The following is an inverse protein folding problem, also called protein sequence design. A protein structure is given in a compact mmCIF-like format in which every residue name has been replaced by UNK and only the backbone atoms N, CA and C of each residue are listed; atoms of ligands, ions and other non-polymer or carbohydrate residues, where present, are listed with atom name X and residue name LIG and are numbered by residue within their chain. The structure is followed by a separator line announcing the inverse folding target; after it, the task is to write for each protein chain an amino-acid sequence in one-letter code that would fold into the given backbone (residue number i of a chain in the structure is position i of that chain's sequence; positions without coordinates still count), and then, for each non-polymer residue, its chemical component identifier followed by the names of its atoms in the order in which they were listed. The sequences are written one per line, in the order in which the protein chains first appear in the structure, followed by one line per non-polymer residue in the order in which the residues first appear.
data_IF_489132482025
#
_entry.id   IF_489132482025
#
_cell.length_a   1.000
_cell.length_b   1.000
_cell.length_c   1.000
_cell.angle_alpha   90.00
_cell.angle_beta   90.00
_cell.angle_gamma   90.00
#
_symmetry.space_group_name_H-M   'P 1'
#
loop_
_entity.id
_entity.type
_entity.pdbx_description
1 polymer ?
#
# COMPACT_ATOMS: atom_id res chain seq x y z
N UNK A 1 -7.50 0.38 -11.97
CA UNK A 1 -8.90 1.56 -11.75
C UNK A 1 -7.34 2.40 -12.00
N UNK A 2 -8.72 3.52 -12.17
CA UNK A 2 -7.94 5.03 -12.86
C UNK A 2 -8.09 5.85 -11.37
N UNK A 3 -6.89 6.70 -11.45
CA UNK A 3 -6.93 8.32 -9.91
C UNK A 3 -7.59 8.81 -10.62
N UNK A 4 -8.87 8.66 -9.95
CA UNK A 4 -9.81 9.90 -10.52
C UNK A 4 -10.57 10.49 -9.34
N UNK A 5 -11.64 11.22 -9.27
CA UNK A 5 -12.29 11.51 -8.11
C UNK A 5 -13.43 10.64 -7.65
N UNK A 6 -14.12 9.73 -8.68
CA UNK A 6 -14.96 9.03 -7.95
C UNK A 6 -14.13 7.71 -7.63
N UNK A 7 -13.30 7.21 -7.96
CA UNK A 7 -12.46 6.25 -7.65
C UNK A 7 -11.86 6.74 -5.92
N UNK A 8 -11.53 7.83 -5.70
CA UNK A 8 -11.13 8.81 -4.59
C UNK A 8 -12.66 8.42 -3.31
N UNK A 9 -13.26 8.55 -4.18
CA UNK A 9 -14.27 8.55 -2.78
C UNK A 9 -14.70 7.08 -2.66
N UNK A 10 -14.70 6.02 -4.06
CA UNK A 10 -14.68 4.49 -3.37
C UNK A 10 -13.60 4.26 -2.49
N UNK A 11 -12.34 4.76 -2.62
CA UNK A 11 -11.27 3.89 -1.92
C UNK A 11 -11.38 4.43 -0.39
N UNK A 12 -11.21 5.83 -0.65
CA UNK A 12 -11.54 6.91 0.86
C UNK A 12 -12.60 6.26 1.62
N UNK A 13 -13.74 6.55 1.16
CA UNK A 13 -14.99 5.94 1.59
C UNK A 13 -14.66 4.38 2.59
N UNK A 14 -14.32 3.45 1.39
CA UNK A 14 -14.06 2.36 2.43
C UNK A 14 -12.67 1.86 3.09
N UNK A 15 -12.08 3.13 3.17
CA UNK A 15 -10.91 3.03 3.91
C UNK A 15 -11.70 4.11 5.56
N UNK A 16 -12.25 4.42 5.20
CA UNK A 16 -12.78 4.94 6.22
C UNK A 16 -14.22 4.55 7.24
N UNK A 17 -14.73 3.56 6.37
CA UNK A 17 -15.90 2.48 7.18
C UNK A 17 -15.56 1.66 8.15
N UNK A 18 -16.31 1.53 9.36
CA UNK A 18 -15.97 0.95 10.51
C UNK A 18 -16.13 -0.66 9.63
N UNK A 19 -15.13 -1.36 9.86
CA UNK A 19 -15.45 -2.75 9.60
C UNK A 19 -15.01 -2.84 8.36
N UNK A 20 -15.30 -3.83 7.49
CA UNK A 20 -14.87 -4.40 6.04
C UNK A 20 -16.08 -3.91 4.92
N UNK A 21 -15.31 -2.97 4.33
CA UNK A 21 -16.10 -2.18 3.10
C UNK A 21 -16.87 -3.35 2.40
N UNK A 22 -17.97 -3.32 2.41
CA UNK A 22 -18.92 -4.53 1.60
C UNK A 22 -19.35 -3.76 -0.17
N UNK A 23 -19.64 -4.80 -1.24
CA UNK A 23 -19.80 -4.36 -2.43
C UNK A 23 -20.79 -3.13 -2.17
N UNK A 24 -21.84 -3.58 -1.32
CA UNK A 24 -23.03 -2.47 -1.21
C UNK A 24 -22.59 -1.18 -0.95
N UNK A 25 -21.57 -0.70 0.22
CA UNK A 25 -20.99 -0.01 0.18
C UNK A 25 -20.30 0.97 -0.38
N UNK A 26 -19.08 0.04 -1.55
CA UNK A 26 -18.56 0.58 -2.50
C UNK A 26 -19.47 1.34 -3.58
N UNK A 27 -20.44 0.28 -4.36
CA UNK A 27 -21.78 0.81 -5.17
C UNK A 27 -22.38 2.29 -4.67
N UNK A 28 -23.08 2.51 -3.19
CA UNK A 28 -23.00 3.74 -3.03
C UNK A 28 -22.38 4.78 -3.17
N UNK A 29 -20.84 4.52 -2.57
CA UNK A 29 -19.68 5.84 -2.85
C UNK A 29 -19.63 6.03 -4.21
N UNK A 30 -19.71 4.92 -5.09
CA UNK A 30 -19.49 5.11 -6.72
C UNK A 30 -20.50 5.51 -6.89
N UNK A 31 -21.77 5.56 -6.73
CA UNK A 31 -22.91 6.24 -7.45
C UNK A 31 -22.80 7.62 -6.91
N UNK A 32 -21.98 8.39 -5.29
CA UNK A 32 -22.14 9.36 -5.33
C UNK A 32 -21.04 9.97 -6.10
N UNK A 33 -19.63 9.22 -6.31
CA UNK A 33 -18.69 10.06 -6.68
C UNK A 33 -18.48 10.18 -8.26
N UNK A 34 -19.69 9.68 -8.87
CA UNK A 34 -20.03 9.68 -10.31
C UNK A 34 -20.84 10.69 -10.37
N UNK A 35 -21.07 11.81 -9.38
CA UNK A 35 -21.57 13.70 -9.42
C UNK A 35 -20.87 14.27 -9.15
N UNK A 36 -19.68 14.15 -8.55
CA UNK A 36 -18.55 15.15 -8.63
C UNK A 36 -17.48 15.18 -9.40
N UNK A 37 -17.27 16.24 -9.79
CA UNK A 37 -16.01 16.40 -10.86
C UNK A 37 -14.82 17.17 -10.52
N UNK A 38 -15.18 17.71 -8.97
CA UNK A 38 -13.91 18.56 -8.17
C UNK A 38 -14.39 18.22 -6.67
N UNK A 39 -12.81 17.83 -5.73
CA UNK A 39 -12.80 18.12 -4.40
C UNK A 39 -13.17 18.85 -3.71
N UNK A 40 -13.43 20.23 -4.10
CA UNK A 40 -14.03 21.44 -3.52
C UNK A 40 -15.38 21.08 -3.36
N UNK A 41 -16.05 20.65 -4.29
CA UNK A 41 -17.62 20.08 -4.19
C UNK A 41 -18.03 19.33 -3.63
N UNK A 42 -17.36 18.17 -3.62
CA UNK A 42 -17.51 17.09 -2.50
C UNK A 42 -17.13 17.37 -1.14
N UNK A 43 -16.18 18.15 -1.15
CA UNK A 43 -16.04 18.36 0.22
C UNK A 43 -17.07 19.33 1.03
N UNK A 44 -17.26 20.19 0.29
CA UNK A 44 -18.47 21.21 0.42
C UNK A 44 -20.03 20.21 0.89
N UNK A 45 -20.00 19.49 0.06
CA UNK A 45 -21.65 18.69 0.19
C UNK A 45 -21.86 18.52 1.51
N UNK A 46 -23.21 18.54 1.91
CA UNK A 46 -23.65 18.21 3.58
C UNK A 46 -23.60 16.49 2.72
N UNK A 47 -23.49 15.74 3.87
CA UNK A 47 -24.34 14.26 3.55
C UNK A 47 -25.62 13.96 3.36
N UNK A 48 -26.58 14.84 3.92
CA UNK A 48 -28.15 14.69 3.63
C UNK A 48 -28.17 14.89 2.46
N UNK A 49 -27.64 15.54 1.13
CA UNK A 49 -27.60 16.09 0.28
C UNK A 49 -27.28 14.66 -0.62
N UNK A 50 -26.48 13.68 -0.34
CA UNK A 50 -26.66 12.62 -0.49
C UNK A 50 -27.63 11.19 -0.98
N UNK A 51 -28.45 11.38 -0.40
CA UNK A 51 -29.30 10.39 0.55
C UNK A 51 -30.83 11.22 -0.47
N UNK A 52 -30.64 12.36 -1.19
CA UNK A 52 -31.63 12.79 -1.85
C UNK A 52 -31.39 12.55 -3.57
N UNK A 53 -30.17 11.72 -3.21
CA UNK A 53 -29.78 11.58 -4.88
C UNK A 53 -30.68 10.31 -5.74
N UNK A 54 -31.55 11.04 -6.72
CA UNK A 54 -32.20 10.60 -7.87
C UNK A 54 -32.45 10.30 -9.15
N UNK A 55 -32.55 9.40 -9.57
CA UNK A 55 -32.83 9.29 -11.11
C UNK A 55 -34.06 10.56 -11.51
N UNK A 56 -33.73 10.77 -12.88
CA UNK A 56 -34.86 11.24 -13.96
C UNK A 56 -35.88 11.39 -13.27
N UNK A 57 -36.23 9.94 -13.61
CA UNK A 57 -37.79 9.39 -12.77
C UNK A 57 -38.02 9.07 -11.47
N UNK A 58 -37.16 9.73 -10.78
CA UNK A 58 -37.51 9.92 -9.00
C UNK A 58 -37.31 8.82 -8.14
N UNK A 59 -36.40 8.08 -9.03
CA UNK A 59 -36.23 6.89 -8.36
C UNK A 59 -34.69 7.01 -7.28
N UNK A 60 -34.69 6.36 -6.49
CA UNK A 60 -33.59 6.85 -5.30
C UNK A 60 -32.44 6.52 -6.08
N UNK A 61 -31.26 6.21 -5.87
CA UNK A 61 -29.90 5.88 -7.00
C UNK A 61 -29.56 4.78 -5.58
N UNK A 62 -29.67 4.82 -4.57
CA UNK A 62 -29.11 3.45 -3.70
C UNK A 62 -30.39 4.08 -1.75
N UNK A 63 -30.34 2.84 -1.80
CA UNK A 63 -30.72 3.31 0.23
C UNK A 63 -30.22 3.87 0.59
N UNK A 64 -31.01 4.77 1.48
CA UNK A 64 -30.04 5.75 2.90
C UNK A 64 -28.65 5.22 3.16
N UNK A 65 -28.01 6.36 3.26
CA UNK A 65 -26.83 6.05 3.75
C UNK A 65 -26.99 5.43 4.99
N UNK A 66 -26.41 4.68 5.65
CA UNK A 66 -26.36 3.79 7.49
C UNK A 66 -25.21 5.28 7.91
N UNK A 67 -25.49 5.07 9.05
CA UNK A 67 -24.62 5.85 10.17
C UNK A 67 -22.73 5.85 10.06
N UNK A 68 -22.73 4.50 9.71
CA UNK A 68 -21.51 4.15 9.16
C UNK A 68 -20.77 4.50 8.30
N UNK A 69 -21.52 4.47 7.46
CA UNK A 69 -21.21 5.43 6.07
C UNK A 69 -21.33 6.50 5.39
N UNK A 70 -22.52 7.27 6.66
CA UNK A 70 -22.28 8.89 6.76
C UNK A 70 -20.94 9.21 7.38
N UNK A 71 -20.52 8.68 8.66
CA UNK A 71 -19.07 8.85 9.09
C UNK A 71 -17.73 8.40 8.69
N UNK A 72 -17.82 7.31 7.81
CA UNK A 72 -16.98 7.43 6.55
C UNK A 72 -16.73 8.83 5.62
N UNK A 73 -18.23 8.94 5.23
CA UNK A 73 -17.78 9.80 4.29
C UNK A 73 -17.43 11.85 4.60
N UNK A 74 -17.80 11.97 6.03
CA UNK A 74 -17.28 12.93 6.56
C UNK A 74 -15.63 12.72 7.34
N UNK A 75 -15.60 11.69 7.32
CA UNK A 75 -14.22 11.50 7.63
C UNK A 75 -13.05 12.01 6.61
N UNK A 76 -14.14 11.00 5.16
CA UNK A 76 -13.07 11.67 4.12
C UNK A 76 -13.28 12.94 3.41
N UNK A 77 -14.23 13.76 3.48
CA UNK A 77 -14.46 14.88 3.28
C UNK A 77 -13.70 15.83 4.33
N UNK A 78 -12.74 15.62 5.79
CA UNK A 78 -11.91 16.06 6.83
C UNK A 78 -10.80 15.75 5.90
N UNK A 79 -10.64 14.32 5.63
CA UNK A 79 -8.73 14.00 5.33
C UNK A 79 -8.72 14.60 3.93
N UNK A 80 -9.77 15.02 2.78
CA UNK A 80 -9.25 15.70 1.15
C UNK A 80 -9.10 16.94 1.47
N UNK A 81 -7.80 17.50 0.03
CA UNK A 81 -7.35 18.55 0.49
C UNK A 81 -7.53 19.24 -0.93
N UNK A 82 -8.42 20.01 -1.19
CA UNK A 82 -8.79 20.75 -2.53
C UNK A 82 -7.73 21.31 -3.21
N UNK A 83 -6.99 21.39 -2.57
CA UNK A 83 -5.19 22.32 -2.88
C UNK A 83 -4.60 20.92 -3.59
N UNK A 84 -4.72 20.12 -3.13
CA UNK A 84 -3.82 18.97 -3.71
C UNK A 84 -4.32 18.40 -4.91
N UNK A 85 -4.12 17.85 -6.20
CA UNK A 85 -4.07 16.98 -7.51
C UNK A 85 -5.10 15.49 -6.50
N UNK A 86 -5.58 15.36 -7.54
CA UNK A 86 -6.56 13.79 -7.49
C UNK A 86 -5.28 12.49 -6.41
N UNK A 87 -4.28 12.94 -7.63
CA UNK A 87 -3.33 11.54 -7.06
C UNK A 87 -2.69 11.76 -5.61
N UNK A 88 -2.30 13.33 -5.48
CA UNK A 88 -1.49 13.49 -4.25
C UNK A 88 -2.57 13.63 -2.83
N UNK A 89 -3.91 14.06 -3.16
CA UNK A 89 -4.81 13.11 -2.15
C UNK A 89 -5.27 11.54 -2.36
N UNK A 90 -5.01 10.74 -3.28
CA UNK A 90 -4.74 9.33 -2.87
C UNK A 90 -3.37 9.31 -2.22
N UNK A 91 -2.06 9.65 -2.38
CA UNK A 91 -1.36 9.36 -1.21
C UNK A 91 -1.61 9.96 -0.12
N UNK A 92 -2.41 10.59 0.42
CA UNK A 92 -2.42 11.34 1.86
C UNK A 92 -3.37 10.15 2.45
N UNK A 93 -4.42 9.74 1.42
CA UNK A 93 -5.15 8.91 2.53
C UNK A 93 -4.45 7.39 2.34
N UNK A 94 -3.91 7.16 1.49
CA UNK A 94 -3.16 5.84 1.88
C UNK A 94 -1.92 5.40 2.51
N UNK A 95 -1.56 6.73 3.48
CA UNK A 95 -0.58 6.78 3.63
C UNK A 95 -0.88 6.70 5.12
N UNK A 96 -2.23 7.81 5.63
CA UNK A 96 -2.62 7.91 6.89
C UNK A 96 -3.30 6.16 6.87
N UNK A 97 -3.69 5.40 6.37
CA UNK A 97 -4.27 4.60 6.48
C UNK A 97 -3.15 3.46 6.82
N UNK A 98 -2.09 3.45 6.37
CA UNK A 98 -1.25 2.71 6.50
C UNK A 98 -0.63 2.85 8.02
N UNK A 99 -0.38 4.28 8.05
CA UNK A 99 0.15 4.52 9.38
C UNK A 99 -1.02 4.07 10.34
N UNK A 100 -2.12 4.17 10.26
CA UNK A 100 -2.86 3.91 11.58
C UNK A 100 -2.87 2.34 11.42
N UNK A 101 -3.29 1.12 10.45
CA UNK A 101 -3.12 -0.14 10.45
C UNK A 101 -1.69 -0.18 11.35
N UNK A 102 -0.40 0.17 11.34
CA UNK A 102 0.63 -0.03 11.94
C UNK A 102 0.37 0.18 13.21
N UNK A 103 -0.13 1.49 13.84
CA UNK A 103 -0.17 1.81 15.04
C UNK A 103 -1.45 1.01 16.04
N UNK A 104 -2.52 0.54 15.14
CA UNK A 104 -3.15 -0.57 15.48
C UNK A 104 -2.78 -2.38 16.07
N UNK A 105 -1.97 -2.30 14.68
CA UNK A 105 -1.12 -3.59 14.78
C UNK A 105 -0.23 -3.58 16.29
N UNK A 106 0.48 -2.71 16.50
CA UNK A 106 1.28 -2.64 17.99
C UNK A 106 0.97 -2.53 19.29
N UNK A 107 -0.65 -1.84 18.69
CA UNK A 107 -1.45 -1.78 20.20
C UNK A 107 -1.70 -3.50 20.44
N UNK A 108 -2.21 -4.02 19.86
CA UNK A 108 -3.25 -5.46 19.59
C UNK A 108 -2.21 -6.25 19.68
N UNK A 109 -0.62 -6.00 19.65
CA UNK A 109 0.55 -7.05 20.23
C UNK A 109 0.25 -8.09 21.23
N UNK A 110 0.13 -9.06 21.60
CA UNK A 110 0.44 -10.01 22.88
C UNK A 110 1.73 -10.58 23.00
N UNK A 111 2.20 -11.02 23.92
CA UNK A 111 3.24 -12.12 24.52
C UNK A 111 3.11 -13.32 23.60
N UNK A 112 1.60 -13.72 23.56
CA UNK A 112 1.03 -15.15 22.77
C UNK A 112 1.10 -15.10 21.36
N UNK A 113 1.18 -13.35 20.78
CA UNK A 113 1.26 -12.89 19.62
C UNK A 113 2.64 -12.91 18.74
N UNK A 114 3.73 -13.14 19.83
CA UNK A 114 5.05 -12.86 19.27
C UNK A 114 5.48 -14.43 18.75
N UNK A 115 4.65 -15.33 18.84
CA UNK A 115 4.96 -16.52 17.65
C UNK A 115 6.76 -17.27 18.49
N UNK A 116 7.15 -16.80 19.87
CA UNK A 116 8.47 -17.27 19.87
C UNK A 116 8.88 -19.03 19.51
N UNK A 117 9.59 -18.61 19.00
CA UNK A 117 10.59 -20.16 18.31
C UNK A 117 12.04 -20.64 19.84
N UNK A 118 11.93 -21.59 20.22
CA UNK A 118 12.28 -22.11 21.37
C UNK A 118 14.00 -22.07 21.25
N UNK A 119 13.74 -22.92 20.32
CA UNK A 119 15.54 -23.04 19.41
C UNK A 119 15.84 -21.21 18.67
N UNK A 120 15.43 -20.79 18.61
CA UNK A 120 15.91 -19.55 18.14
C UNK A 120 16.24 -18.75 19.19
N UNK A 121 15.68 -18.72 20.01
CA UNK A 121 15.73 -18.16 21.45
C UNK A 121 17.00 -18.68 22.29
N UNK A 122 17.29 -19.65 22.17
CA UNK A 122 18.39 -20.35 22.83
C UNK A 122 19.36 -20.29 21.93
N UNK A 123 19.05 -20.08 21.21
CA UNK A 123 20.50 -20.00 19.93
C UNK A 123 20.94 -18.50 19.80
N UNK A 124 20.11 -17.56 20.18
CA UNK A 124 20.55 -16.53 19.74
C UNK A 124 21.01 -16.09 21.58
N UNK A 125 20.51 -16.75 22.47
CA UNK A 125 21.49 -16.23 23.82
C UNK A 125 20.21 -15.01 24.44
N UNK A 126 18.91 -15.67 24.33
CA UNK A 126 17.81 -14.37 24.85
C UNK A 126 17.75 -15.11 26.30
N UNK A 127 18.61 -14.21 27.43
CA UNK A 127 18.95 -14.69 28.53
C UNK A 127 17.64 -14.12 29.64
N UNK A 128 17.54 -12.75 29.12
CA UNK A 128 16.75 -12.07 29.92
C UNK A 128 15.10 -11.63 29.02
N UNK A 129 14.08 -11.24 29.88
CA UNK A 129 13.20 -10.96 29.26
C UNK A 129 12.64 -9.81 28.80
N UNK A 130 13.74 -8.92 28.60
CA UNK A 130 14.02 -7.56 28.32
C UNK A 130 14.78 -8.04 26.84
N UNK A 131 15.61 -8.89 26.66
CA UNK A 131 16.09 -9.23 25.08
C UNK A 131 15.10 -9.81 24.27
N UNK A 132 14.23 -10.70 25.31
CA UNK A 132 13.24 -11.89 24.50
C UNK A 132 12.18 -11.18 23.91
N UNK A 133 11.70 -10.31 24.74
CA UNK A 133 10.35 -9.31 24.15
C UNK A 133 10.95 -8.04 23.15
N UNK A 134 12.24 -7.03 23.51
CA UNK A 134 12.84 -6.20 22.54
C UNK A 134 12.43 -7.26 21.17
N UNK A 135 13.45 -8.20 21.12
CA UNK A 135 14.41 -8.58 19.85
C UNK A 135 12.68 -9.49 19.11
N UNK A 136 11.62 -10.00 19.77
CA UNK A 136 10.51 -10.73 19.46
C UNK A 136 9.71 -9.42 18.83
N UNK A 137 9.48 -8.26 19.60
CA UNK A 137 8.26 -7.52 19.01
C UNK A 137 8.51 -6.79 18.07
N UNK A 138 10.13 -6.24 17.77
CA UNK A 138 10.56 -5.53 16.72
C UNK A 138 10.84 -6.74 15.50
N UNK A 139 11.22 -7.92 15.60
CA UNK A 139 10.99 -9.06 14.70
C UNK A 139 9.64 -9.15 13.98
N UNK A 140 8.99 -9.23 14.91
CA UNK A 140 6.96 -9.16 14.12
C UNK A 140 6.38 -7.71 13.88
N UNK A 141 6.99 -7.00 14.50
CA UNK A 141 6.08 -5.20 13.55
C UNK A 141 7.21 -5.22 12.60
N UNK A 142 8.47 -5.25 12.50
CA UNK A 142 8.82 -5.57 11.08
C UNK A 142 8.38 -6.04 10.02
N UNK A 143 8.28 -7.27 10.13
CA UNK A 143 7.71 -8.24 9.11
C UNK A 143 6.50 -7.70 8.77
N UNK A 144 5.50 -7.35 9.65
CA UNK A 144 3.93 -6.73 9.40
C UNK A 144 4.21 -5.31 8.85
N UNK A 145 5.20 -4.23 8.63
CA UNK A 145 5.52 -3.45 8.11
C UNK A 145 5.69 -3.35 7.15
N UNK A 146 6.83 -4.51 6.41
CA UNK A 146 7.37 -4.65 5.21
C UNK A 146 6.14 -4.93 4.69
N UNK A 147 5.55 -6.05 4.86
CA UNK A 147 3.99 -6.85 3.98
C UNK A 147 3.19 -5.69 3.78
N UNK A 148 2.47 -5.08 4.63
CA UNK A 148 1.85 -4.03 4.48
C UNK A 148 1.98 -2.70 3.91
N UNK A 149 3.44 -2.94 3.43
CA UNK A 149 4.20 -1.80 2.71
C UNK A 149 4.09 -2.28 1.13
N UNK A 150 4.14 -3.67 0.98
CA UNK A 150 4.08 -3.77 0.09
C UNK A 150 2.37 -3.88 -0.85
N UNK A 151 1.42 -3.80 0.22
CA UNK A 151 0.07 -3.86 -0.43
C UNK A 151 -0.12 -1.88 -0.99
N UNK A 152 0.58 -1.10 0.21
CA UNK A 152 1.11 0.05 0.36
C UNK A 152 1.27 0.54 -1.47
N UNK A 153 2.44 0.20 -1.56
CA UNK A 153 2.96 0.29 -2.92
C UNK A 153 1.96 -0.24 -4.42
N UNK A 154 1.20 -0.81 -4.23
CA UNK A 154 0.65 -1.55 -5.37
C UNK A 154 -0.24 -0.27 -5.36
N UNK A 155 -1.14 0.01 -3.73
CA UNK A 155 -2.22 0.97 -4.37
C UNK A 155 -1.47 2.06 -4.57
N UNK A 156 -0.67 2.57 -4.51
CA UNK A 156 0.37 4.01 -4.16
C UNK A 156 0.51 4.14 -6.32
N UNK A 157 1.17 2.70 -7.14
CA UNK A 157 1.03 2.70 -8.69
C UNK A 157 -0.56 3.04 -9.11
N UNK A 158 -1.44 2.16 -8.33
CA UNK A 158 -2.54 2.37 -9.52
C UNK A 158 -3.06 3.76 -9.41
N UNK A 159 -3.07 4.15 -8.28
CA UNK A 159 -3.81 5.56 -8.42
C UNK A 159 -2.44 6.68 -8.35
N UNK A 160 -1.49 6.26 -9.27
CA UNK A 160 -0.44 7.60 -9.73
C UNK A 160 -0.93 8.04 -10.70
N UNK A 161 -1.89 7.66 -11.96
CA UNK A 161 -2.53 8.06 -12.81
C UNK A 161 -3.52 7.86 -13.41
N UNK A 162 -4.53 9.00 -13.58
CA UNK A 162 -5.71 7.93 -14.44
C UNK A 162 -6.12 6.99 -15.24
N UNK A 163 -4.93 6.75 -16.14
CA UNK A 163 -4.49 5.72 -17.37
C UNK A 163 -3.90 4.61 -16.62
N UNK A 164 -3.72 4.02 -15.44
CA UNK A 164 -2.92 3.41 -14.37
C UNK A 164 -3.96 2.08 -14.07
N UNK A 165 -4.27 0.75 -14.64
CA UNK A 165 -4.61 -0.19 -14.18
C UNK A 165 -4.09 -1.38 -13.51
N UNK A 166 -5.52 -2.12 -12.87
CA UNK A 166 -4.61 -3.39 -12.35
C UNK A 166 -4.81 -4.42 -13.08
N UNK A 167 -3.11 -4.80 -13.60
CA UNK A 167 -2.72 -5.92 -14.76
C UNK A 167 -2.94 -6.99 -14.08
N UNK A 168 -3.89 -7.66 -13.07
CA UNK A 168 -4.15 -8.68 -12.74
C UNK A 168 -5.76 -9.33 -12.96
N UNK A 169 -6.38 -8.19 -13.10
CA UNK A 169 -7.52 -8.12 -13.68
C UNK A 169 -8.12 -7.49 -15.27
N UNK A 170 -6.56 -6.59 -16.24
CA UNK A 170 -6.54 -6.57 -17.18
C UNK A 170 -7.08 -7.84 -18.39
N UNK A 171 -7.77 -7.43 -19.16
CA UNK A 171 -8.16 -8.39 -20.14
C UNK A 171 -7.60 -9.17 -20.96
N UNK A 172 -6.27 -8.19 -21.45
CA UNK A 172 -5.04 -8.94 -22.23
C UNK A 172 -3.76 -9.04 -21.29
N UNK A 173 -3.49 -10.22 -20.89
CA UNK A 173 -2.46 -10.78 -20.03
C UNK A 173 -0.90 -11.31 -21.14
N UNK A 174 -0.83 -11.50 -22.03
CA UNK A 174 0.09 -12.21 -23.03
C UNK A 174 0.33 -13.24 -22.01
N UNK A 175 -0.40 -14.16 -21.34
CA UNK A 175 0.35 -14.94 -20.54
C UNK A 175 0.95 -15.08 -19.37
N UNK A 176 0.94 -13.76 -18.78
CA UNK A 176 1.31 -13.31 -17.32
C UNK A 176 0.52 -12.34 -16.41
N UNK A 177 0.28 -12.90 -15.47
CA UNK A 177 -0.25 -11.99 -14.57
C UNK A 177 0.38 -10.55 -14.15
N UNK A 178 0.43 -9.38 -15.23
CA UNK A 178 1.24 -8.29 -14.66
C UNK A 178 0.73 -7.47 -13.22
N UNK A 179 1.50 -6.28 -12.71
CA UNK A 179 0.93 -5.79 -11.24
C UNK A 179 0.24 -4.43 -12.29
N UNK A 180 0.69 -4.04 -13.38
CA UNK A 180 0.36 -2.71 -14.00
C UNK A 180 0.40 -2.62 -15.08
N UNK A 181 -0.60 -1.87 -15.46
CA UNK A 181 -0.97 -2.04 -17.54
C UNK A 181 -1.34 -0.53 -16.82
N UNK A 182 -0.67 0.62 -18.29
CA UNK A 182 -0.60 1.49 -18.33
C UNK A 182 -1.61 2.12 -19.86
N UNK A 183 -2.67 2.75 -20.09
CA UNK A 183 -2.80 2.95 -21.28
C UNK A 183 -2.45 4.55 -21.77
N UNK A 184 -1.23 4.32 -22.68
CA UNK A 184 -0.97 5.84 -23.27
C UNK A 184 -1.70 6.37 -24.43
N UNK A 185 -1.81 8.00 -24.40
CA UNK A 185 -2.73 8.56 -25.19
C UNK A 185 -2.42 7.77 -26.89
N UNK A 186 -1.11 7.40 -26.88
CA UNK A 186 -0.51 7.20 -28.39
C UNK A 186 -0.82 5.82 -28.70
N UNK A 187 -1.98 4.82 -27.85
CA UNK A 187 -2.58 3.98 -27.92
C UNK A 187 -1.54 2.64 -27.91
N UNK A 188 -0.51 2.62 -27.19
CA UNK A 188 0.69 1.99 -26.56
C UNK A 188 0.37 1.76 -25.15
N UNK A 189 0.04 0.46 -25.35
CA UNK A 189 0.16 -0.10 -23.74
C UNK A 189 1.14 -0.71 -23.31
N UNK A 190 1.81 -0.08 -21.80
CA UNK A 190 3.03 -0.28 -21.02
C UNK A 190 2.30 -1.49 -20.18
N UNK A 191 2.98 -2.85 -20.22
CA UNK A 191 2.87 -3.44 -18.94
C UNK A 191 3.96 -3.84 -18.16
N UNK A 192 3.69 -3.82 -16.36
CA UNK A 192 4.97 -3.74 -15.95
C UNK A 192 4.66 -4.80 -15.02
N UNK A 193 5.84 -5.08 -14.29
CA UNK A 193 5.77 -6.70 -13.05
C UNK A 193 6.44 -5.69 -12.08
N UNK A 194 5.90 -5.90 -10.90
CA UNK A 194 6.64 -5.21 -10.23
C UNK A 194 7.27 -5.81 -8.89
N UNK A 195 8.84 -5.76 -8.55
CA UNK A 195 9.17 -5.75 -7.29
C UNK A 195 9.33 -4.93 -6.11
N UNK A 196 9.33 -4.82 -4.88
CA UNK A 196 9.56 -3.68 -3.75
C UNK A 196 11.20 -3.78 -3.80
N UNK A 197 12.20 -4.25 -4.26
CA UNK A 197 13.30 -4.19 -3.86
C UNK A 197 14.14 -4.94 -4.89
N UNK A 198 15.41 -3.89 -5.41
CA UNK A 198 16.30 -4.29 -5.69
C UNK A 198 17.38 -5.63 -5.63
N UNK A 199 16.54 -6.22 -4.43
CA UNK A 199 17.94 -7.77 -3.76
C UNK A 199 16.61 -9.14 -3.75
N UNK A 200 15.21 -8.79 -4.65
CA UNK A 200 13.68 -9.70 -4.28
C UNK A 200 14.27 -10.89 -5.09
N UNK A 201 14.94 -11.09 -6.60
CA UNK A 201 14.40 -11.58 -7.36
C UNK A 201 16.16 -12.67 -7.76
N UNK A 202 15.52 -14.37 -8.13
CA UNK A 202 16.29 -15.44 -8.48
C UNK A 202 16.33 -15.19 -10.11
N UNK A 203 17.74 -15.65 -10.59
CA UNK A 203 17.79 -16.02 -12.12
C UNK A 203 16.75 -16.53 -12.91
N UNK A 204 15.87 -17.53 -12.08
CA UNK A 204 14.51 -18.24 -12.68
C UNK A 204 13.82 -17.28 -13.50
N UNK A 205 13.27 -15.88 -12.47
CA UNK A 205 12.49 -15.34 -11.60
C UNK A 205 12.61 -14.27 -13.44
N UNK A 206 13.85 -13.71 -13.12
CA UNK A 206 14.22 -12.88 -14.17
C UNK A 206 14.20 -13.65 -15.67
N UNK A 207 14.72 -14.52 -15.83
CA UNK A 207 14.54 -15.69 -17.36
C UNK A 207 13.09 -15.35 -17.14
N UNK A 208 12.34 -16.06 -16.63
CA UNK A 208 11.10 -16.22 -16.87
C UNK A 208 10.23 -14.45 -17.24
N UNK A 209 10.71 -13.33 -16.18
CA UNK A 209 10.19 -11.93 -16.62
C UNK A 209 10.53 -11.26 -18.41
N UNK A 210 11.97 -12.09 -18.48
CA UNK A 210 12.25 -11.45 -20.19
C UNK A 210 11.73 -12.11 -21.41
N UNK A 211 11.23 -13.40 -20.95
CA UNK A 211 10.02 -14.01 -21.90
C UNK A 211 8.99 -13.84 -22.38
N UNK A 212 8.37 -13.02 -20.99
CA UNK A 212 6.95 -12.15 -20.71
C UNK A 212 7.48 -11.02 -21.67
N UNK A 213 7.89 -10.31 -21.27
CA UNK A 213 8.51 -9.19 -22.09
C UNK A 213 8.63 -8.52 -23.67
N UNK A 214 9.59 -10.25 -23.37
CA UNK A 214 9.64 -10.11 -25.09
C UNK A 214 8.50 -10.66 -26.29
N UNK A 215 7.77 -11.57 -25.48
CA UNK A 215 6.22 -11.67 -25.90
C UNK A 215 5.30 -9.94 -26.08
N UNK A 216 5.36 -10.14 -25.05
CA UNK A 216 4.34 -8.44 -25.16
C UNK A 216 5.24 -7.63 -26.17
N UNK A 217 6.60 -7.17 -26.95
CA UNK A 217 6.81 -6.44 -26.93
C UNK A 217 6.92 -6.90 -28.47
N UNK A 218 6.81 -8.11 -28.74
CA UNK A 218 6.33 -8.57 -30.50
C UNK A 218 5.14 -8.27 -31.00
N UNK A 219 4.22 -7.85 -30.39
CA UNK A 219 2.93 -7.23 -30.14
C UNK A 219 2.68 -5.61 -30.47
N UNK A 220 3.76 -5.14 -30.48
CA UNK A 220 3.92 -3.50 -30.78
C UNK A 220 3.62 -2.80 -29.55
N UNK A 221 3.66 -3.54 -28.33
CA UNK A 221 3.18 -3.09 -27.32
C UNK A 221 4.30 -3.05 -26.10
N UNK A 222 4.65 -2.26 -24.71
CA UNK A 222 5.94 -1.90 -24.34
C UNK A 222 5.78 -2.66 -23.11
N UNK A 223 6.60 -3.08 -22.61
CA UNK A 223 7.08 -3.74 -20.85
C UNK A 223 8.14 -3.67 -20.14
N UNK A 224 7.73 -3.82 -19.22
CA UNK A 224 9.08 -3.55 -18.06
C UNK A 224 9.08 -4.56 -16.81
N UNK A 225 10.22 -4.71 -16.19
CA UNK A 225 10.17 -5.24 -15.19
C UNK A 225 10.68 -3.78 -14.47
N UNK A 226 10.00 -3.65 -13.38
CA UNK A 226 9.81 -2.64 -12.15
C UNK A 226 10.20 -3.02 -10.77
N UNK A 227 11.31 -1.77 -10.80
CA UNK A 227 11.75 -1.76 -8.87
C UNK A 227 11.49 -0.55 -8.16
N UNK A 228 10.82 -0.58 -7.12
CA UNK A 228 10.54 0.94 -6.66
C UNK A 228 11.33 1.55 -5.83
N UNK A 229 12.82 0.83 -5.53
CA UNK A 229 13.56 1.78 -4.75
C UNK A 229 14.79 1.34 -5.65
N UNK A 230 16.04 2.13 -5.66
CA UNK A 230 17.23 1.77 -5.82
C UNK A 230 17.77 2.15 -7.37
N UNK A 231 19.05 2.22 -7.64
CA UNK A 231 19.16 2.90 -9.19
C UNK A 231 20.09 1.96 -9.91
N UNK A 232 19.68 1.92 -11.30
CA UNK A 232 20.52 0.96 -12.45
C UNK A 232 21.75 0.97 -12.47
N UNK A 233 22.77 1.56 -11.50
CA UNK A 233 23.82 1.85 -11.41
C UNK A 233 24.14 0.96 -10.52
N UNK A 234 23.29 0.64 -9.48
CA UNK A 234 23.46 0.16 -7.93
C UNK A 234 23.87 -1.29 -8.07
N UNK A 235 24.53 -1.43 -7.09
CA UNK A 235 25.49 -3.01 -6.98
C UNK A 235 24.22 -3.75 -5.99
N UNK A 236 23.49 -4.32 -6.85
CA UNK A 236 22.28 -5.18 -6.05
C UNK A 236 22.59 -6.88 -6.65
N UNK A 237 21.60 -7.33 -6.00
CA UNK A 237 21.54 -8.72 -6.37
C UNK A 237 21.00 -8.91 -7.71
N UNK A 238 19.65 -8.14 -7.94
CA UNK A 238 18.81 -8.54 -9.03
C UNK A 238 19.36 -7.62 -10.11
N UNK A 239 20.18 -6.60 -10.12
CA UNK A 239 20.80 -5.74 -11.49
C UNK A 239 22.02 -6.71 -11.67
N UNK A 240 22.61 -7.25 -11.40
CA UNK A 240 23.98 -7.97 -11.12
C UNK A 240 23.13 -9.17 -12.14
N UNK A 241 22.30 -9.96 -11.82
CA UNK A 241 21.92 -11.04 -12.04
C UNK A 241 21.02 -10.80 -13.76
N UNK A 242 20.39 -9.75 -13.73
CA UNK A 242 19.54 -8.78 -14.92
C UNK A 242 21.09 -8.68 -16.26
N UNK A 243 21.96 -8.06 -15.89
CA UNK A 243 23.47 -7.66 -16.56
C UNK A 243 23.90 -8.90 -16.71
N UNK A 244 23.85 -9.98 -16.13
CA UNK A 244 24.65 -11.27 -16.63
C UNK A 244 23.61 -12.38 -17.72
N UNK A 245 22.55 -12.21 -17.62
CA UNK A 245 21.31 -13.10 -18.25
C UNK A 245 20.55 -12.65 -19.04
N UNK A 246 20.28 -11.10 -19.29
CA UNK A 246 19.27 -10.75 -19.79
C UNK A 246 19.95 -9.69 -20.92
N UNK A 247 19.82 -9.79 -21.96
CA UNK A 247 20.06 -8.89 -23.24
C UNK A 247 19.24 -7.60 -22.93
N UNK A 248 20.29 -6.34 -23.43
CA UNK A 248 19.16 -5.07 -23.06
C UNK A 248 18.47 -4.94 -21.73
N UNK A 249 19.27 -5.54 -21.10
CA UNK A 249 18.54 -5.29 -19.51
C UNK A 249 18.03 -4.24 -19.44
N UNK A 250 18.91 -2.53 -19.22
CA UNK A 250 18.42 -1.59 -18.97
C UNK A 250 17.39 -0.92 -19.52
N UNK A 251 17.02 -1.45 -20.97
CA UNK A 251 15.93 -1.16 -21.49
C UNK A 251 14.56 -1.94 -21.27
N UNK A 252 14.55 -2.97 -20.55
CA UNK A 252 13.75 -3.80 -20.07
C UNK A 252 13.51 -3.27 -18.36
N UNK A 253 13.93 -2.37 -18.20
CA UNK A 253 13.86 -2.16 -16.64
C UNK A 253 13.47 -1.11 -16.32
N UNK A 254 12.72 -0.32 -15.00
CA UNK A 254 12.37 1.12 -14.65
C UNK A 254 12.77 0.52 -13.10
N UNK A 255 13.51 1.65 -13.15
CA UNK A 255 14.03 1.53 -11.37
C UNK A 255 13.86 2.53 -10.80
N UNK A 256 13.36 2.63 -9.20
CA UNK A 256 13.30 4.42 -8.75
C UNK A 256 12.43 5.07 -8.64
N UNK A 257 13.53 6.06 -9.03
CA UNK A 257 12.71 7.24 -9.78
C UNK A 257 11.77 7.08 -10.97
N UNK A 258 12.79 6.60 -12.11
CA UNK A 258 12.25 6.18 -13.39
C UNK A 258 10.78 5.41 -13.16
N UNK A 259 10.72 4.37 -12.76
CA UNK A 259 9.85 3.57 -12.40
C UNK A 259 8.47 4.38 -11.67
N UNK A 260 8.69 5.15 -10.81
CA UNK A 260 7.36 6.40 -10.27
C UNK A 260 7.17 6.92 -11.63
N UNK A 261 8.13 7.80 -11.65
CA UNK A 261 7.64 8.91 -12.55
C UNK A 261 7.73 8.24 -14.52
N UNK A 262 7.47 7.24 -14.68
CA UNK A 262 6.97 6.52 -16.26
C UNK A 262 5.52 5.89 -15.77
N UNK A 263 4.75 5.57 -14.54
CA UNK A 263 3.60 5.02 -14.56
C UNK A 263 2.96 5.97 -14.00
N UNK A 264 3.30 7.74 -13.45
CA UNK A 264 2.38 8.85 -13.33
C UNK A 264 2.43 9.94 -14.28
N UNK A 265 3.09 9.52 -15.37
CA UNK A 265 2.94 10.17 -17.01
C UNK A 265 4.14 11.87 -16.10
N UNK A 266 4.67 11.66 -15.24
CA UNK A 266 5.21 12.96 -14.86
C UNK A 266 6.67 13.00 -13.97
N UNK A 267 7.96 13.45 -14.43
CA UNK A 267 8.91 13.61 -14.27
C UNK A 267 9.76 13.98 -12.57
N UNK A 268 8.98 14.26 -12.02
CA UNK A 268 9.20 14.57 -10.79
C UNK A 268 8.11 14.03 -9.89
N UNK A 269 7.39 13.03 -10.52
CA UNK A 269 5.80 12.28 -9.36
C UNK A 269 7.00 11.55 -8.04
N UNK A 270 8.14 10.88 -8.28
CA UNK A 270 8.78 10.67 -7.13
C UNK A 270 9.04 11.78 -6.13
N UNK A 271 9.59 12.71 -6.39
CA UNK A 271 9.72 13.61 -5.76
C UNK A 271 7.82 14.36 -4.88
N UNK A 272 6.86 14.33 -5.59
CA UNK A 272 5.69 14.88 -5.18
C UNK A 272 4.79 13.29 -3.80
N UNK A 273 5.48 12.28 -4.61
CA UNK A 273 5.43 10.78 -3.55
C UNK A 273 5.89 11.16 -2.23
N UNK A 274 7.37 11.08 -2.58
CA UNK A 274 7.70 11.38 -1.02
C UNK A 274 7.79 11.86 0.06
N UNK A 275 7.51 13.61 -0.61
CA UNK A 275 6.78 15.06 0.70
C UNK A 275 5.75 14.50 0.67
N UNK A 276 5.01 13.96 -0.10
CA UNK A 276 3.36 14.09 0.23
C UNK A 276 3.11 12.85 1.28
N UNK A 277 4.19 11.72 1.28
CA UNK A 277 4.30 10.54 2.06
C UNK A 277 4.75 11.41 3.69
N UNK A 278 5.87 11.87 3.57
CA UNK A 278 6.46 12.81 4.54
C UNK A 278 5.76 13.83 5.39
N UNK A 279 5.28 14.07 4.63
CA UNK A 279 4.20 15.45 5.18
C UNK A 279 2.72 15.14 6.02
N UNK A 280 2.04 14.45 5.24
CA UNK A 280 1.15 13.11 5.65
C UNK A 280 2.50 12.44 7.11
N UNK A 281 2.67 11.86 7.13
CA UNK A 281 3.47 10.98 8.35
C UNK A 281 3.61 12.56 8.84
N UNK A 282 4.08 13.11 9.33
CA UNK A 282 4.52 14.71 10.23
C UNK A 282 3.52 14.97 10.70
N UNK A 283 1.82 15.11 9.78
CA UNK A 283 0.84 15.95 10.51
C UNK A 283 0.28 14.69 11.15
N UNK A 284 0.53 13.19 11.10
CA UNK A 284 -0.83 12.65 11.57
C UNK A 284 0.00 12.07 12.51
N UNK A 285 1.77 11.91 12.77
CA UNK A 285 1.73 11.53 13.83
C UNK A 285 2.15 12.72 14.94
N UNK A 286 2.44 13.50 14.59
CA UNK A 286 2.77 14.97 15.46
C UNK A 286 4.56 15.31 15.56
N UNK A 287 4.55 14.81 16.91
CA UNK A 287 5.80 15.09 18.00
C UNK A 287 6.22 13.11 17.56
N UNK A 288 5.43 12.56 18.03
CA UNK A 288 5.49 10.81 18.03
C UNK A 288 5.98 10.26 17.24
N UNK A 289 6.95 9.44 16.89
CA UNK A 289 7.50 8.23 16.02
C UNK A 289 6.94 7.05 16.41
N UNK A 290 7.22 6.27 14.69
CA UNK A 290 6.03 4.70 15.55
C UNK A 290 6.87 4.05 16.27
N UNK A 291 8.39 4.27 16.30
CA UNK A 291 9.40 3.87 17.31
C UNK A 291 9.12 3.93 18.74
N UNK A 292 8.76 4.75 19.14
CA UNK A 292 8.40 5.49 20.62
C UNK A 292 6.68 4.48 20.77
N UNK A 293 5.88 4.93 19.93
CA UNK A 293 5.00 3.83 20.26
C UNK A 293 5.57 1.69 20.18
N UNK A 294 6.25 1.63 19.43
CA UNK A 294 6.58 0.33 19.85
C UNK A 294 7.81 -0.15 21.07
N UNK A 295 8.76 1.13 21.52
CA UNK A 295 9.29 1.07 22.90
C UNK A 295 8.25 0.95 23.92
N UNK A 296 6.74 1.71 23.59
CA UNK A 296 5.88 1.76 24.66
C UNK A 296 5.15 0.48 25.03
N UNK A 297 4.98 -0.20 23.70
CA UNK A 297 4.64 -1.45 23.78
C UNK A 297 5.26 -2.52 24.54
N UNK A 298 6.42 -2.49 24.26
CA UNK A 298 7.32 -3.49 24.67
C UNK A 298 7.47 -3.11 26.05
N UNK A 299 7.27 -1.75 26.89
CA UNK A 299 7.39 -2.11 28.26
C UNK A 299 6.39 -2.42 28.81
N UNK A 300 5.09 -2.29 28.01
CA UNK A 300 3.65 -2.43 28.30
C UNK A 300 3.68 -4.45 28.62
N UNK A 301 4.22 -4.87 27.20
CA UNK A 301 4.97 -6.88 27.32
C UNK A 301 5.61 -7.28 28.06
N UNK A 302 6.21 -6.11 28.70
CA UNK A 302 7.65 -6.46 29.98
C UNK A 302 6.57 -6.82 30.72
N UNK A 303 5.95 -5.85 31.37
CA UNK A 303 4.99 -5.82 32.55
C UNK A 303 4.00 -7.48 32.27
N UNK A 304 3.56 -7.78 31.17
CA UNK A 304 2.81 -8.62 31.20
C UNK A 304 3.82 -10.08 31.41
N UNK A 305 5.10 -10.16 30.67
CA UNK A 305 5.66 -11.19 30.94
C UNK A 305 5.99 -11.82 32.11
N UNK A 306 6.19 -10.36 33.12
CA UNK A 306 6.93 -10.77 34.28
C UNK A 306 5.63 -11.05 35.38
N UNK A 307 4.59 -10.56 35.04
CA UNK A 307 3.25 -11.07 35.53
C UNK A 307 2.73 -12.56 35.29
N UNK A 308 3.25 -13.04 34.19
CA UNK A 308 2.49 -14.40 33.52
C UNK A 308 3.44 -15.65 33.82
N UNK A 309 4.86 -15.22 33.41
CA UNK A 309 6.23 -16.03 33.34
C UNK A 309 7.28 -15.86 35.00
N UNK A 310 7.24 -14.39 34.91
CA UNK A 310 8.20 -14.11 36.40
C UNK A 310 9.72 -14.24 35.20
N UNK A 311 10.41 -15.38 34.90
CA UNK A 311 11.87 -15.89 34.46
C UNK A 311 11.50 -16.17 33.13
N UNK A 312 12.79 -16.26 32.48
CA UNK A 312 12.85 -16.90 31.16
C UNK A 312 12.78 -18.89 30.93
N UNK A 313 13.35 -18.83 32.27
CA UNK A 313 13.38 -20.51 32.03
C UNK A 313 11.78 -21.00 32.33
N UNK A 314 10.96 -20.60 33.20
CA UNK A 314 9.62 -20.65 33.15
C UNK A 314 8.66 -20.27 31.38
N UNK A 315 9.05 -19.23 30.96
CA UNK A 315 8.74 -19.12 29.65
C UNK A 315 9.02 -19.85 28.95
N UNK A 316 10.70 -20.43 28.64
CA UNK A 316 11.22 -21.53 27.92
C UNK A 316 10.08 -22.66 27.80
N UNK A 317 9.96 -23.11 29.49
CA UNK A 317 9.35 -24.45 29.82
C UNK A 317 8.06 -24.63 29.08
N UNK A 318 7.00 -23.29 29.18
CA UNK A 318 6.26 -23.00 28.85
C UNK A 318 5.76 -23.51 27.01
N UNK A 319 6.95 -23.06 26.74
CA UNK A 319 6.62 -23.13 25.21
C UNK A 319 6.83 -24.26 24.60
N UNK A 320 7.10 -26.05 25.15
CA UNK A 320 6.83 -26.85 24.82
C UNK A 320 4.74 -28.10 25.06
#
# INVERSE_FOLDING_TARGET
MAATLKELIIKGGSIYISGDATKSNKNKFESIGSRFSTIEVFKSTPISTFNSFTTVEGVKCFPPLTSKEEEALRKLQQALQPTLSIEENFIVILTKDFIQKQILAINNMTLEGLNANPLLCRALKLNTPEEFVKFYTYSAISRSIVTSMGYLVQDLMLYSNANVYDGKHYETSYGTKWDVVIEKLDGVRSYIEVKSGPNDMDKTQILSYDKAINKVRRNGEKAFFGITYGKKDGEYVSTSILETYVADWRNKTLIGAELWDYISDNSNYHIILMNTIQSTAEAFLGTTSLIEKIDTRIELLLGDFRRKYGTMDNFYNSLW
#
